data_IF_243255363628
#
_entry.id   IF_243255363628
#
_cell.length_a   1.000
_cell.length_b   1.000
_cell.length_c   1.000
_cell.angle_alpha   90.00
_cell.angle_beta   90.00
_cell.angle_gamma   90.00
#
_symmetry.space_group_name_H-M   'P 1'
#
loop_
_entity.id
_entity.type
_entity.pdbx_description
1 polymer ?
#
# COMPACT_ATOMS: atom_id res chain seq x y z
N UNK A 1 -51.15 -16.01 41.94
CA UNK A 1 -50.75 -16.75 40.19
C UNK A 1 -50.39 -15.06 40.01
N UNK A 2 -49.00 -14.23 39.97
CA UNK A 2 -48.63 -13.43 39.90
C UNK A 2 -47.44 -13.30 38.39
N UNK A 3 -48.56 -12.39 37.57
CA UNK A 3 -47.62 -12.76 36.14
C UNK A 3 -46.32 -11.59 36.45
N UNK A 4 -45.61 -11.23 36.22
CA UNK A 4 -43.71 -10.78 36.22
C UNK A 4 -43.93 -10.65 35.17
N UNK A 5 -44.41 -8.73 34.77
CA UNK A 5 -44.10 -8.10 34.18
C UNK A 5 -42.54 -7.60 33.90
N UNK A 6 -41.92 -8.30 32.88
CA UNK A 6 -40.24 -8.06 32.84
C UNK A 6 -40.47 -6.60 31.88
N UNK A 7 -39.87 -6.16 32.96
CA UNK A 7 -40.04 -4.21 32.66
C UNK A 7 -38.82 -3.98 31.66
N UNK A 8 -38.76 -3.68 30.54
CA UNK A 8 -37.92 -3.34 29.28
C UNK A 8 -37.01 -2.34 29.35
N UNK A 9 -37.05 -1.17 30.65
CA UNK A 9 -36.26 -0.67 30.68
C UNK A 9 -34.57 -0.46 31.31
N UNK A 10 -34.06 -2.12 31.59
CA UNK A 10 -32.54 -2.10 32.07
C UNK A 10 -31.74 -3.31 30.85
N UNK A 11 -32.14 -2.94 29.82
CA UNK A 11 -30.96 -2.96 28.87
C UNK A 11 -30.15 -1.95 27.98
N UNK A 12 -29.90 -0.85 28.73
CA UNK A 12 -29.10 0.00 28.65
C UNK A 12 -28.16 0.04 29.50
N UNK A 13 -26.62 -0.22 29.09
CA UNK A 13 -25.67 -0.37 29.35
C UNK A 13 -25.05 -1.67 29.09
N UNK A 14 -23.65 -1.86 28.89
CA UNK A 14 -23.10 -2.99 28.86
C UNK A 14 -23.17 -3.59 27.64
N UNK A 15 -23.52 -3.25 26.12
CA UNK A 15 -22.47 -3.93 25.16
C UNK A 15 -21.52 -2.54 24.89
N UNK A 16 -20.43 -2.56 24.91
CA UNK A 16 -19.32 -1.96 24.42
C UNK A 16 -19.57 -1.05 22.91
N UNK A 17 -19.71 0.14 23.38
CA UNK A 17 -19.35 1.47 22.22
C UNK A 17 -18.19 0.60 21.56
N UNK A 18 -18.08 0.05 20.18
CA UNK A 18 -16.99 -0.44 19.56
C UNK A 18 -17.26 1.17 19.22
N UNK A 19 -16.30 1.35 19.13
CA UNK A 19 -15.62 2.56 17.88
C UNK A 19 -15.78 1.88 16.66
N UNK A 20 -16.08 1.70 15.87
CA UNK A 20 -16.30 1.62 14.47
C UNK A 20 -16.63 2.80 13.78
N UNK A 21 -15.11 3.54 14.16
CA UNK A 21 -14.50 4.65 13.86
C UNK A 21 -12.96 4.24 13.45
N UNK A 22 -12.95 2.88 12.76
CA UNK A 22 -11.91 2.68 12.41
C UNK A 22 -11.80 3.69 10.92
N UNK A 23 -11.72 4.96 11.13
CA UNK A 23 -11.48 5.73 9.62
C UNK A 23 -10.09 5.07 8.91
N UNK A 24 -10.67 4.70 8.20
CA UNK A 24 -9.34 4.37 7.31
C UNK A 24 -9.33 6.23 7.51
N UNK A 25 -8.19 6.39 7.82
CA UNK A 25 -7.22 7.61 7.87
C UNK A 25 -6.85 6.95 5.84
N UNK A 26 -7.35 7.45 5.20
CA UNK A 26 -6.83 7.32 3.75
C UNK A 26 -5.23 7.91 4.36
N UNK A 27 -4.31 6.90 4.38
CA UNK A 27 -2.89 6.90 5.08
C UNK A 27 -2.15 7.65 3.61
N UNK A 28 -2.26 8.99 3.76
CA UNK A 28 -1.57 9.76 2.47
C UNK A 28 -0.40 8.97 1.76
N UNK A 29 -0.10 9.59 1.00
CA UNK A 29 0.64 8.56 0.05
C UNK A 29 2.33 9.04 0.98
N UNK A 30 2.77 7.75 1.24
CA UNK A 30 4.38 8.07 2.43
C UNK A 30 5.01 8.04 1.03
N UNK A 31 5.26 9.15 0.35
CA UNK A 31 6.60 9.30 -0.84
C UNK A 31 7.88 8.75 -0.02
N UNK A 32 8.36 9.07 0.81
CA UNK A 32 9.44 8.09 2.10
C UNK A 32 9.62 6.95 1.67
N UNK A 33 8.27 6.39 2.58
CA UNK A 33 8.47 4.87 2.82
C UNK A 33 8.31 3.95 1.64
N UNK A 34 7.70 4.81 0.47
CA UNK A 34 7.89 3.96 -0.69
C UNK A 34 9.41 4.06 -1.42
N UNK A 35 10.09 4.96 -1.31
CA UNK A 35 11.33 5.32 -2.12
C UNK A 35 12.14 3.65 -1.02
N UNK A 36 12.05 3.95 0.16
CA UNK A 36 12.63 2.52 0.91
C UNK A 36 12.40 1.35 0.86
N UNK A 37 11.05 1.15 0.40
CA UNK A 37 10.54 0.03 0.26
C UNK A 37 11.10 -0.63 -1.37
N UNK A 38 10.83 0.59 -2.38
CA UNK A 38 11.70 0.54 -3.20
C UNK A 38 13.09 -0.34 -3.73
N UNK A 39 14.03 0.75 -2.87
CA UNK A 39 15.33 0.63 -2.66
C UNK A 39 15.78 -0.97 -2.34
N UNK A 40 15.13 -0.96 -1.19
CA UNK A 40 15.16 -3.03 -0.82
C UNK A 40 14.69 -3.98 -1.78
N UNK A 41 13.59 -3.43 -2.41
CA UNK A 41 13.39 -5.07 -3.73
C UNK A 41 14.63 -4.63 -4.76
N UNK A 42 14.76 -3.17 -5.04
CA UNK A 42 15.45 -3.32 -6.38
C UNK A 42 17.33 -3.39 -6.37
N UNK A 43 17.40 -3.22 -5.06
CA UNK A 43 19.21 -3.26 -4.66
C UNK A 43 19.72 -4.11 -3.28
N UNK A 44 18.67 -4.48 -2.20
CA UNK A 44 18.58 -4.99 -1.32
C UNK A 44 18.27 -6.68 -0.98
N UNK A 45 17.11 -7.02 -2.12
CA UNK A 45 16.97 -8.29 -1.78
C UNK A 45 17.28 -9.21 -3.28
N UNK A 46 18.11 -10.21 -2.70
CA UNK A 46 18.50 -10.90 -3.65
C UNK A 46 17.32 -11.73 -4.30
N UNK A 47 17.12 -12.45 -2.97
CA UNK A 47 15.68 -13.37 -3.29
C UNK A 47 14.08 -12.94 -3.94
N UNK A 48 14.27 -11.73 -3.94
CA UNK A 48 12.98 -10.77 -3.96
C UNK A 48 12.62 -11.56 -5.27
N UNK A 49 11.39 -12.53 -5.06
CA UNK A 49 10.36 -12.53 -6.53
C UNK A 49 10.05 -11.41 -7.23
N UNK A 50 10.48 -11.52 -8.23
CA UNK A 50 9.80 -10.43 -9.14
C UNK A 50 10.50 -9.35 -9.03
N UNK A 51 11.47 -9.07 -8.53
CA UNK A 51 12.88 -8.27 -9.04
C UNK A 51 12.98 -7.94 -10.06
N UNK A 52 13.38 -8.95 -11.15
CA UNK A 52 14.18 -8.86 -12.29
C UNK A 52 13.52 -8.18 -13.46
N UNK A 53 11.65 -8.59 -12.87
CA UNK A 53 10.43 -7.45 -13.70
C UNK A 53 10.25 -6.62 -12.73
N UNK A 54 10.63 -6.38 -11.85
CA UNK A 54 10.65 -4.50 -11.31
C UNK A 54 11.39 -4.26 -11.67
N UNK A 55 12.82 -4.65 -12.25
CA UNK A 55 13.89 -3.71 -12.63
C UNK A 55 13.66 -3.07 -14.35
N UNK A 56 13.22 -4.49 -15.30
CA UNK A 56 12.90 -4.26 -16.26
C UNK A 56 11.20 -3.55 -16.72
N UNK A 57 10.35 -3.80 -15.45
CA UNK A 57 9.14 -2.28 -15.50
C UNK A 57 10.28 -1.01 -15.66
N UNK A 58 10.97 -0.42 -14.71
CA UNK A 58 11.41 0.17 -14.49
C UNK A 58 12.73 0.88 -15.68
N UNK A 59 12.78 0.04 -16.13
CA UNK A 59 13.54 0.38 -17.48
C UNK A 59 13.15 0.41 -18.98
N UNK A 60 12.13 0.47 -19.19
CA UNK A 60 11.07 0.68 -20.12
C UNK A 60 11.40 2.45 -20.75
N UNK A 61 11.05 2.95 -19.97
CA UNK A 61 11.30 4.23 -20.37
C UNK A 61 10.19 5.33 -20.12
N UNK A 62 8.79 4.37 -20.09
CA UNK A 62 7.45 5.05 -19.96
C UNK A 62 6.99 4.82 -18.50
N UNK A 63 6.31 6.64 -18.14
CA UNK A 63 5.92 6.33 -16.79
C UNK A 63 4.45 5.70 -16.73
N UNK A 64 4.09 5.74 -18.27
CA UNK A 64 2.29 4.67 -18.55
C UNK A 64 2.35 3.39 -18.12
N UNK A 65 3.51 2.81 -17.97
CA UNK A 65 4.07 1.08 -17.44
C UNK A 65 3.60 1.09 -16.10
N UNK A 66 3.69 2.11 -15.15
CA UNK A 66 3.36 2.28 -13.85
C UNK A 66 2.04 1.09 -13.31
N UNK A 67 1.04 0.43 -13.78
CA UNK A 67 0.39 -0.48 -14.34
C UNK A 67 1.40 -2.05 -14.31
N UNK A 68 2.27 -2.14 -14.88
CA UNK A 68 3.28 -3.30 -14.76
C UNK A 68 4.60 -3.12 -13.54
N UNK A 69 5.04 -1.99 -13.03
CA UNK A 69 5.66 -1.45 -11.94
C UNK A 69 4.35 -2.18 -10.67
N UNK A 70 3.53 -2.38 -10.84
CA UNK A 70 3.02 -2.34 -9.64
C UNK A 70 2.60 -3.89 -9.67
N UNK A 71 2.25 -4.25 -10.75
CA UNK A 71 2.32 -6.15 -11.10
C UNK A 71 3.54 -6.79 -10.32
N UNK A 72 4.50 -6.33 -10.87
CA UNK A 72 5.66 -7.15 -10.16
C UNK A 72 5.95 -6.98 -9.22
N UNK A 73 6.21 -5.55 -8.40
CA UNK A 73 6.04 -5.10 -6.72
C UNK A 73 4.73 -6.04 -6.12
N UNK A 74 3.63 -6.24 -6.61
CA UNK A 74 2.99 -7.77 -5.97
C UNK A 74 3.47 -9.11 -6.02
N UNK A 75 4.62 -9.77 -6.81
CA UNK A 75 5.16 -10.75 -7.08
C UNK A 75 6.41 -10.99 -5.56
N UNK A 76 6.41 -9.99 -5.66
CA UNK A 76 7.26 -9.71 -4.14
C UNK A 76 7.24 -9.54 -2.77
N UNK A 77 5.93 -8.55 -2.89
CA UNK A 77 5.38 -7.75 -2.13
C UNK A 77 4.10 -8.15 -1.14
N UNK A 78 4.25 -8.99 -0.59
CA UNK A 78 3.38 -9.82 0.20
C UNK A 78 2.36 -8.99 1.33
N UNK A 79 3.02 -7.57 1.90
CA UNK A 79 2.20 -6.64 2.51
C UNK A 79 1.65 -5.74 2.07
N UNK A 80 0.42 -5.97 2.04
CA UNK A 80 -0.89 -5.11 1.45
C UNK A 80 -0.66 -3.73 1.50
N UNK A 81 -0.28 -3.61 2.80
CA UNK A 81 -0.01 -1.57 2.90
C UNK A 81 0.73 -1.49 2.38
N UNK A 82 2.04 -1.72 1.69
CA UNK A 82 3.17 -1.59 1.12
C UNK A 82 2.73 -1.46 -0.47
N UNK A 83 1.82 -2.27 -0.90
CA UNK A 83 1.33 -2.20 -2.74
C UNK A 83 0.38 -1.09 -2.45
N UNK A 84 -0.73 -0.54 -1.09
CA UNK A 84 -1.79 0.19 -1.40
C UNK A 84 -0.57 1.91 -1.07
N UNK A 85 0.36 1.49 -0.37
CA UNK A 85 1.08 2.96 -0.43
C UNK A 85 1.70 2.90 -1.62
N UNK A 86 2.33 2.30 -2.16
CA UNK A 86 3.10 2.37 -3.66
C UNK A 86 1.73 2.70 -4.68
N UNK A 87 0.71 2.05 -5.03
CA UNK A 87 -0.52 2.24 -5.76
C UNK A 87 -1.32 3.87 -5.81
N UNK A 88 -1.11 4.30 -4.81
CA UNK A 88 -1.28 5.78 -4.00
C UNK A 88 -0.15 6.35 -4.82
N UNK A 89 0.86 6.70 -4.52
CA UNK A 89 1.35 7.39 -4.97
C UNK A 89 1.88 6.96 -6.67
N UNK A 90 1.35 6.20 -6.89
CA UNK A 90 1.07 5.97 -8.34
C UNK A 90 -0.04 7.11 -8.86
N UNK A 91 -0.61 7.11 -8.43
CA UNK A 91 -1.92 7.65 -8.35
C UNK A 91 -2.25 9.10 -8.75
N UNK A 92 -1.08 9.57 -7.46
CA UNK A 92 -1.05 10.66 -7.12
C UNK A 92 0.19 11.78 -8.26
N UNK A 93 1.42 11.03 -8.50
CA UNK A 93 2.60 11.43 -9.49
C UNK A 93 2.85 10.22 -10.03
N UNK A 94 2.18 9.49 -11.16
CA UNK A 94 2.99 8.43 -11.52
C UNK A 94 4.43 8.65 -12.23
N UNK A 95 4.83 9.69 -12.97
CA UNK A 95 6.23 10.40 -13.50
C UNK A 95 6.98 10.00 -12.17
N UNK A 96 6.72 10.70 -10.84
CA UNK A 96 7.37 11.12 -9.93
C UNK A 96 8.22 9.78 -9.33
N UNK A 97 6.72 8.99 -9.75
CA UNK A 97 7.39 7.31 -8.99
C UNK A 97 8.00 6.86 -9.67
N UNK A 98 8.19 6.79 -10.60
CA UNK A 98 8.80 6.22 -12.01
C UNK A 98 10.40 6.68 -11.98
N UNK A 99 10.41 8.33 -11.93
CA UNK A 99 11.74 9.07 -11.85
C UNK A 99 12.74 8.32 -10.63
N UNK A 100 11.52 8.06 -9.36
CA UNK A 100 12.58 7.35 -8.36
C UNK A 100 12.86 6.02 -8.47
N UNK A 101 11.84 5.17 -9.12
CA UNK A 101 12.18 3.69 -9.53
C UNK A 101 13.93 3.90 -10.19
N UNK A 102 13.66 4.78 -11.34
CA UNK A 102 14.58 4.39 -12.29
C UNK A 102 16.14 5.38 -11.70
N UNK A 103 16.41 6.28 -10.56
CA UNK A 103 17.29 6.80 -10.01
C UNK A 103 17.95 5.42 -9.25
N UNK A 104 16.93 4.53 -8.73
CA UNK A 104 16.90 3.55 -7.58
C UNK A 104 17.76 2.47 -8.06
N UNK A 105 17.70 2.34 -9.72
CA UNK A 105 18.56 0.97 -10.75
C UNK A 105 19.62 1.79 -11.29
N UNK A 106 20.09 3.26 -11.10
CA UNK A 106 21.00 4.04 -11.41
C UNK A 106 21.21 4.25 -13.06
N UNK A 107 19.13 4.24 -13.74
CA UNK A 107 19.25 4.52 -15.06
C UNK A 107 18.63 6.00 -14.98
N UNK A 108 19.65 7.03 -16.02
CA UNK A 108 19.61 7.98 -16.21
C UNK A 108 18.00 8.42 -16.10
N UNK A 109 17.32 9.64 -15.49
CA UNK A 109 15.83 9.99 -15.66
C UNK A 109 15.68 10.07 -17.06
N UNK A 110 14.26 10.30 -17.79
CA UNK A 110 13.86 10.56 -18.82
C UNK A 110 13.58 12.09 -18.91
#
# INVERSE_FOLDING_TARGET
MSFRRLDASKKQRILMLVPIGTREKKMSASWKSVKEDLDWSLNQGEDVKGRTELKEAFSKGDAKEMAHVIEASKMGQRDNHKIANLTRCAHEDEKRLYNIGRKLIELKAS
#
